data_IF_009435498394
#
_entry.id   IF_009435498394
#
_cell.length_a   1.000
_cell.length_b   1.000
_cell.length_c   1.000
_cell.angle_alpha   90.00
_cell.angle_beta   90.00
_cell.angle_gamma   90.00
#
_symmetry.space_group_name_H-M   'P 1'
#
loop_
_entity.id
_entity.type
_entity.pdbx_description
1 polymer ?
#
# COMPACT_ATOMS: atom_id res chain seq x y z
N UNK A 1 -7.48 12.23 -25.72
CA UNK A 1 -7.06 12.53 -24.26
C UNK A 1 -5.54 12.80 -23.52
N UNK A 2 -5.44 13.69 -22.55
CA UNK A 2 -3.91 14.21 -21.73
C UNK A 2 -3.24 12.55 -21.67
N UNK A 3 -2.14 12.66 -21.34
CA UNK A 3 -1.67 11.20 -21.32
C UNK A 3 -1.81 11.17 -19.26
N UNK A 4 -1.76 9.99 -19.21
CA UNK A 4 -1.63 9.96 -17.68
C UNK A 4 -0.74 10.88 -16.82
N UNK A 5 -0.48 11.81 -15.79
CA UNK A 5 -0.01 11.94 -15.04
C UNK A 5 1.70 11.41 -14.95
N UNK A 6 1.22 10.37 -14.19
CA UNK A 6 2.39 9.05 -14.11
C UNK A 6 3.27 9.28 -15.08
N UNK A 7 3.26 9.59 -16.20
CA UNK A 7 3.83 9.23 -17.34
C UNK A 7 5.00 10.51 -17.40
N UNK A 8 4.57 11.78 -16.97
CA UNK A 8 4.97 12.70 -16.95
C UNK A 8 6.59 12.98 -15.79
N UNK A 9 5.80 12.57 -14.37
CA UNK A 9 6.54 12.16 -13.57
C UNK A 9 7.53 11.28 -13.41
N UNK A 10 7.56 10.21 -14.22
CA UNK A 10 8.42 9.14 -15.02
C UNK A 10 9.44 9.87 -15.73
N UNK A 11 8.88 10.74 -17.22
CA UNK A 11 9.92 11.01 -18.23
C UNK A 11 10.85 12.36 -17.11
N UNK A 12 10.29 12.99 -16.34
CA UNK A 12 10.70 14.12 -15.16
C UNK A 12 12.11 13.72 -14.80
N UNK A 13 11.94 12.24 -14.04
CA UNK A 13 13.03 11.82 -12.85
C UNK A 13 12.33 12.21 -11.92
N UNK A 14 11.50 12.61 -11.72
CA UNK A 14 10.61 12.53 -9.71
C UNK A 14 10.39 11.29 -9.23
N UNK A 15 10.39 10.59 -10.13
CA UNK A 15 9.64 9.36 -9.34
C UNK A 15 10.88 8.70 -8.72
N UNK A 16 12.21 8.59 -9.02
CA UNK A 16 13.48 8.47 -8.29
C UNK A 16 13.59 9.41 -7.13
N UNK A 17 13.30 10.76 -7.21
CA UNK A 17 13.74 11.40 -6.42
C UNK A 17 12.43 11.21 -4.86
N UNK A 18 11.04 10.68 -5.61
CA UNK A 18 10.18 10.57 -4.71
C UNK A 18 10.47 9.05 -4.28
N UNK A 19 10.85 8.32 -4.62
CA UNK A 19 11.10 6.72 -4.43
C UNK A 19 12.67 6.95 -3.20
N UNK A 20 13.58 7.69 -3.47
CA UNK A 20 14.19 7.55 -2.74
C UNK A 20 13.94 8.54 -0.91
N UNK A 21 13.18 9.27 -1.43
CA UNK A 21 12.66 10.24 0.04
C UNK A 21 11.64 8.72 0.88
N UNK A 22 10.53 8.01 -0.09
CA UNK A 22 9.76 7.27 0.62
C UNK A 22 10.83 5.89 1.36
N UNK A 23 12.27 5.42 0.51
CA UNK A 23 12.90 4.71 1.58
C UNK A 23 13.65 4.61 2.76
N UNK A 24 14.26 6.31 2.60
CA UNK A 24 14.40 7.03 3.79
C UNK A 24 13.75 7.02 4.96
N UNK A 25 12.34 7.81 5.13
CA UNK A 25 11.30 7.21 6.00
C UNK A 25 11.06 5.43 6.39
N UNK A 26 11.59 5.16 5.54
CA UNK A 26 12.06 3.48 6.73
C UNK A 26 12.44 3.59 7.51
N UNK A 27 13.60 4.03 7.78
CA UNK A 27 14.43 3.95 8.52
C UNK A 27 13.99 4.45 9.97
N UNK A 28 12.79 5.07 10.22
CA UNK A 28 12.14 5.60 11.13
C UNK A 28 10.51 5.90 10.73
N UNK A 29 9.98 4.76 11.01
CA UNK A 29 8.47 4.99 10.35
C UNK A 29 8.02 5.16 11.00
N UNK A 30 7.06 6.85 10.32
CA UNK A 30 6.25 7.27 10.82
C UNK A 30 5.09 7.48 9.98
N UNK A 31 4.73 6.34 9.09
CA UNK A 31 3.50 6.23 7.52
C UNK A 31 2.51 6.42 8.47
N UNK A 32 2.07 5.62 9.46
CA UNK A 32 0.58 5.66 10.15
C UNK A 32 0.55 6.59 11.71
N UNK A 33 -0.76 6.81 12.01
CA UNK A 33 -0.94 7.54 13.06
C UNK A 33 -0.37 7.53 14.32
N UNK A 34 0.43 5.71 14.21
CA UNK A 34 0.81 5.02 15.45
C UNK A 34 2.38 5.57 15.86
N UNK A 35 2.98 6.20 14.59
CA UNK A 35 4.38 6.57 14.86
C UNK A 35 5.10 5.90 15.69
N UNK A 36 5.35 4.58 14.99
CA UNK A 36 6.23 3.38 15.69
C UNK A 36 7.65 3.68 15.70
N UNK A 37 7.64 4.53 14.82
CA UNK A 37 9.89 4.91 14.95
C UNK A 37 10.56 3.59 14.57
N UNK A 38 9.92 2.50 14.24
CA UNK A 38 10.85 1.35 13.73
C UNK A 38 11.61 1.24 12.58
N UNK A 39 12.97 0.65 12.61
CA UNK A 39 13.40 0.86 11.38
C UNK A 39 13.45 -0.17 10.58
N UNK A 40 12.81 0.03 9.45
CA UNK A 40 12.36 -1.40 8.72
C UNK A 40 13.14 -1.95 7.49
N UNK A 41 14.09 -1.31 7.93
CA UNK A 41 15.25 -1.40 6.28
C UNK A 41 16.20 -2.24 6.91
N UNK A 42 15.90 -2.80 8.34
CA UNK A 42 16.90 -3.61 9.29
C UNK A 42 15.83 -4.61 9.99
N UNK A 43 14.65 -5.22 8.97
CA UNK A 43 13.69 -5.86 9.20
C UNK A 43 12.90 -5.76 10.55
N UNK A 44 13.08 -4.65 11.23
CA UNK A 44 11.85 -4.33 12.24
C UNK A 44 10.49 -4.49 12.36
N UNK A 45 9.84 -4.80 12.81
CA UNK A 45 8.35 -4.80 12.05
C UNK A 45 7.43 -3.85 13.62
N UNK A 46 6.63 -2.87 13.38
CA UNK A 46 5.64 -1.74 14.43
C UNK A 46 4.39 -2.77 14.67
N UNK A 47 3.41 -2.08 15.40
CA UNK A 47 2.02 -2.65 15.38
C UNK A 47 1.21 -3.62 14.04
N UNK A 48 1.38 -2.82 13.18
CA UNK A 48 1.06 -3.24 11.94
C UNK A 48 1.34 -4.88 11.37
N UNK A 49 2.53 -4.88 11.91
CA UNK A 49 3.48 -6.39 11.41
C UNK A 49 4.12 -6.38 10.37
N UNK A 50 4.13 -5.36 9.18
CA UNK A 50 4.29 -4.98 8.10
C UNK A 50 6.15 -4.92 8.43
N UNK A 51 6.70 -5.53 7.21
CA UNK A 51 8.49 -4.95 6.94
C UNK A 51 8.56 -4.13 6.21
N UNK A 52 9.44 -4.40 4.94
CA UNK A 52 9.89 -3.47 4.08
C UNK A 52 9.46 -4.14 2.93
N UNK A 53 9.01 -5.28 2.76
CA UNK A 53 8.28 -6.36 1.31
C UNK A 53 7.01 -5.98 1.48
N UNK A 54 6.48 -5.82 0.21
CA UNK A 54 5.54 -6.49 -0.06
C UNK A 54 4.98 -7.77 -0.07
N UNK A 55 3.62 -7.84 1.08
CA UNK A 55 3.27 -8.90 0.95
C UNK A 55 1.70 -8.96 0.62
N UNK A 56 1.56 -9.97 -0.63
CA UNK A 56 0.09 -9.98 -1.14
C UNK A 56 -0.54 -10.95 -0.60
N UNK A 57 -1.45 -11.06 0.24
CA UNK A 57 -2.81 -11.98 0.40
C UNK A 57 -3.15 -13.02 -0.59
N UNK A 58 -3.79 -12.15 -1.53
CA UNK A 58 -4.65 -12.83 -2.80
C UNK A 58 -4.88 -12.06 -3.92
N UNK A 59 -5.34 -12.76 -4.91
CA UNK A 59 -5.62 -11.37 -5.88
C UNK A 59 -6.92 -12.86 -6.66
N UNK A 60 -7.56 -11.81 -7.09
CA UNK A 60 -9.14 -12.31 -7.64
C UNK A 60 -10.33 -11.12 -7.88
N UNK A 61 -11.38 -11.59 -8.81
CA UNK A 61 -12.28 -10.74 -9.19
C UNK A 61 -12.94 -10.33 -7.92
N UNK A 62 -13.56 -9.00 -7.61
CA UNK A 62 -14.07 -8.83 -6.74
C UNK A 62 -15.16 -8.60 -6.64
N UNK A 63 -16.62 -9.12 -6.29
CA UNK A 63 -17.92 -8.68 -6.33
C UNK A 63 -18.39 -7.90 -5.17
N UNK A 64 -17.24 -7.67 -4.39
CA UNK A 64 -18.40 -6.89 -3.21
C UNK A 64 -18.61 -5.29 -2.82
N UNK A 65 -17.78 -4.81 -4.01
CA UNK A 65 -17.81 -3.87 -4.48
C UNK A 65 -19.13 -3.04 -5.10
N UNK A 66 -19.46 -1.61 -4.72
CA UNK A 66 -20.72 -1.48 -5.97
C UNK A 66 -20.53 -1.31 -7.35
N UNK A 67 -21.99 -1.62 -7.71
CA UNK A 67 -22.29 -2.15 -9.48
C UNK A 67 -21.39 -1.13 -10.31
N UNK A 68 -21.18 -0.22 -10.25
CA UNK A 68 -20.42 0.52 -10.97
C UNK A 68 -18.52 0.09 -10.68
N UNK A 69 -18.32 -0.48 -9.68
CA UNK A 69 -17.18 -0.46 -9.58
C UNK A 69 -16.77 -1.89 -10.42
N UNK A 70 -17.60 -3.09 -9.94
CA UNK A 70 -17.70 -4.36 -9.96
C UNK A 70 -18.11 -4.39 -11.98
N UNK A 71 -18.51 -3.78 -12.34
CA UNK A 71 -18.79 -4.11 -14.18
C UNK A 71 -19.70 -5.57 -14.19
N UNK A 72 -19.11 -6.20 -15.32
CA UNK A 72 -19.20 -7.60 -15.70
C UNK A 72 -18.97 -8.61 -15.09
N UNK A 73 -17.79 -8.46 -14.83
CA UNK A 73 -16.58 -9.74 -14.28
C UNK A 73 -16.09 -9.50 -13.20
N UNK A 74 -16.78 -8.18 -12.17
CA UNK A 74 -15.73 -7.81 -11.05
C UNK A 74 -14.62 -7.19 -11.00
N UNK A 75 -14.33 -6.38 -10.09
CA UNK A 75 -13.45 -5.51 -10.16
C UNK A 75 -12.26 -6.57 -10.08
N UNK A 76 -10.88 -6.42 -10.62
CA UNK A 76 -9.41 -6.46 -10.31
C UNK A 76 -9.20 -6.48 -8.74
N UNK A 77 -9.07 -7.16 -8.04
CA UNK A 77 -8.35 -7.07 -6.48
C UNK A 77 -7.34 -7.59 -6.45
N UNK A 78 -5.73 -7.06 -5.47
CA UNK A 78 -5.37 -7.31 -5.49
C UNK A 78 -5.19 -6.94 -3.37
N UNK A 79 -5.29 -7.90 -2.48
CA UNK A 79 -5.34 -7.83 -1.20
C UNK A 79 -3.72 -7.94 -0.56
N UNK A 80 -3.59 -7.06 -0.26
CA UNK A 80 -2.15 -7.02 0.82
C UNK A 80 -2.20 -7.65 2.26
N UNK A 81 -1.67 -8.02 2.77
CA UNK A 81 -1.44 -8.06 4.06
C UNK A 81 -1.31 -7.10 5.16
N UNK A 82 -1.12 -7.57 6.09
CA UNK A 82 -1.39 -6.72 7.16
C UNK A 82 -1.92 -5.40 7.71
N UNK A 83 -2.30 -4.48 8.72
CA UNK A 83 -3.66 -3.60 8.68
C UNK A 83 -2.44 -2.55 10.35
N UNK A 84 -2.60 -1.16 10.02
CA UNK A 84 -2.04 -0.67 11.49
C UNK A 84 -3.11 -0.39 11.99
N UNK A 85 -4.46 -1.01 11.91
CA UNK A 85 -5.91 -1.11 12.53
C UNK A 85 -6.25 -1.91 13.62
N UNK A 86 -7.02 -2.36 14.31
CA UNK A 86 -7.14 -2.57 15.02
C UNK A 86 -8.98 -3.33 15.21
N UNK A 87 -9.88 -3.27 14.36
CA UNK A 87 -10.82 -3.46 14.34
C UNK A 87 -11.52 -4.51 15.31
N UNK A 88 -12.43 -4.04 15.80
CA UNK A 88 -13.15 -5.81 16.53
C UNK A 88 -14.16 -6.22 16.12
N UNK A 89 -14.55 -5.76 14.43
CA UNK A 89 -15.24 -6.12 13.74
C UNK A 89 -14.74 -6.22 12.04
N UNK A 90 -13.07 -6.75 12.43
CA UNK A 90 -12.58 -7.04 10.91
C UNK A 90 -12.89 -7.89 10.32
N UNK A 91 -13.29 -7.76 8.52
CA UNK A 91 -13.97 -8.63 7.72
C UNK A 91 -12.78 -9.94 7.49
N UNK A 92 -11.42 -8.70 7.45
CA UNK A 92 -10.29 -9.11 6.70
C UNK A 92 -9.55 -9.63 7.61
N UNK A 93 -9.55 -11.19 8.66
CA UNK A 93 -8.16 -10.87 9.83
C UNK A 93 -6.98 -11.75 9.12
#
# INVERSE_FOLDING_TARGET
MPAPVYLETYASGEFEERIDKLMAMLNECNLCPRACGVNRTKGETGYCKSDNQLVVSSVQPHFGEEDVLVGTHGSGTIFLTNCNLGCLYCQNY
#
